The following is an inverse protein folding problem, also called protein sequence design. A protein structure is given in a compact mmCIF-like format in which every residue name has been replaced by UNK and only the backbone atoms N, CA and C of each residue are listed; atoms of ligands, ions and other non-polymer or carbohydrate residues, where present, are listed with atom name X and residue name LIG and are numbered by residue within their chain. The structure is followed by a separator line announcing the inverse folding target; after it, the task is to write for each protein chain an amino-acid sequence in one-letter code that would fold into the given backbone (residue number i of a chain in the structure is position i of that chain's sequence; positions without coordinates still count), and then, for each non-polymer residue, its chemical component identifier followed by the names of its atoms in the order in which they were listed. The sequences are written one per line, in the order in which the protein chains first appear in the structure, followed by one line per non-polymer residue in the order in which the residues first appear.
data_IF_634627876837
#
_entry.id   IF_634627876837
#
_cell.length_a   1.000
_cell.length_b   1.000
_cell.length_c   1.000
_cell.angle_alpha   90.00
_cell.angle_beta   90.00
_cell.angle_gamma   90.00
#
_symmetry.space_group_name_H-M   'P 1'
#
loop_
_entity.id
_entity.type
_entity.pdbx_description
1 polymer ?
#
# COMPACT_ATOMS: atom_id res chain seq x y z
N UNK A 1 6.37 22.10 -2.67
CA UNK A 1 6.48 21.38 -1.61
C UNK A 1 6.17 22.50 -0.11
N UNK A 2 5.26 22.09 0.25
CA UNK A 2 5.34 22.72 1.99
C UNK A 2 6.56 22.53 3.04
N UNK A 3 7.09 23.52 3.45
CA UNK A 3 8.08 23.40 4.71
C UNK A 3 7.98 21.92 5.53
N UNK A 4 6.89 21.80 6.00
CA UNK A 4 5.94 20.22 6.17
C UNK A 4 6.45 19.11 5.81
N UNK A 5 5.93 19.30 4.47
CA UNK A 5 6.65 17.86 3.67
C UNK A 5 7.96 17.85 3.96
N UNK A 6 8.75 18.93 3.51
CA UNK A 6 10.24 18.50 3.58
C UNK A 6 10.46 17.59 4.75
N UNK A 7 10.25 18.27 5.84
CA UNK A 7 10.67 17.77 7.47
C UNK A 7 10.13 16.41 7.84
N UNK A 8 9.35 16.03 7.37
CA UNK A 8 8.63 14.92 7.55
C UNK A 8 9.02 13.87 6.62
N UNK A 9 9.65 14.51 5.21
CA UNK A 9 10.20 13.21 4.20
C UNK A 9 11.87 13.17 4.64
N UNK A 10 12.32 14.16 5.32
CA UNK A 10 13.58 14.26 6.24
C UNK A 10 13.47 12.95 7.44
N UNK A 11 12.15 13.17 8.09
CA UNK A 11 11.91 12.58 9.60
C UNK A 11 11.54 11.08 8.97
N UNK A 12 11.17 10.44 7.66
CA UNK A 12 10.88 9.23 6.96
C UNK A 12 12.05 9.04 6.45
N UNK A 13 12.88 9.57 5.75
CA UNK A 13 13.82 8.94 5.12
C UNK A 13 15.18 8.56 6.46
N UNK A 14 15.34 8.98 7.53
CA UNK A 14 16.01 8.24 8.57
C UNK A 14 15.47 7.85 9.35
N UNK A 15 14.00 7.22 9.61
CA UNK A 15 13.87 5.62 9.29
C UNK A 15 14.08 4.32 9.01
N UNK A 16 14.72 3.79 9.85
CA UNK A 16 15.18 2.37 9.06
C UNK A 16 13.84 2.06 8.02
N UNK A 17 14.34 0.82 6.86
CA UNK A 17 13.27 0.04 6.37
C UNK A 17 13.36 -1.05 6.96
N UNK A 18 12.11 -2.13 7.04
CA UNK A 18 12.82 -3.14 7.76
C UNK A 18 13.36 -4.17 6.75
N UNK A 19 13.97 -5.01 7.28
CA UNK A 19 14.91 -6.15 5.87
C UNK A 19 13.68 -7.28 5.77
N UNK A 20 13.35 -7.08 4.52
CA UNK A 20 13.06 -8.12 4.13
C UNK A 20 13.59 -8.72 2.86
N UNK A 21 14.15 -9.87 2.61
CA UNK A 21 14.62 -10.84 1.11
C UNK A 21 13.61 -10.14 0.25
N UNK A 22 14.24 -9.01 -1.01
CA UNK A 22 12.97 -8.95 -1.82
C UNK A 22 13.20 -9.91 -2.40
N UNK A 23 12.01 -10.53 -2.80
CA UNK A 23 10.87 -11.34 -3.92
C UNK A 23 9.83 -10.75 -4.98
N UNK A 24 10.19 -10.97 -6.30
CA UNK A 24 9.33 -10.90 -7.04
C UNK A 24 7.93 -12.04 -7.13
N UNK A 25 7.41 -11.75 -6.90
CA UNK A 25 6.13 -12.59 -6.27
C UNK A 25 4.97 -12.70 -7.46
N UNK A 26 4.99 -14.09 -8.72
CA UNK A 26 4.20 -14.13 -9.41
C UNK A 26 2.89 -14.11 -8.91
N UNK A 27 1.77 -13.83 -9.49
CA UNK A 27 -0.07 -14.00 -9.25
C UNK A 27 -0.68 -15.78 -8.86
N UNK A 28 0.56 -16.36 -9.54
CA UNK A 28 -0.05 -17.61 -9.08
C UNK A 28 0.67 -18.02 -7.83
N UNK A 29 1.35 -17.38 -7.08
CA UNK A 29 2.47 -17.80 -6.12
C UNK A 29 1.66 -16.75 -5.05
N UNK A 30 0.92 -15.54 -4.95
CA UNK A 30 0.30 -14.92 -4.11
C UNK A 30 -0.52 -15.29 -3.16
N UNK A 31 -0.32 -14.97 -1.75
CA UNK A 31 -0.86 -15.55 -0.81
C UNK A 31 -1.49 -14.24 -0.21
N UNK A 32 -0.90 -13.12 0.09
CA UNK A 32 -1.30 -12.16 1.19
C UNK A 32 -1.11 -10.91 0.59
N UNK A 33 -2.04 -10.11 0.23
CA UNK A 33 -1.43 -8.50 -0.17
C UNK A 33 -1.98 -7.50 0.64
N UNK A 34 -0.92 -6.58 0.55
CA UNK A 34 -1.85 -5.20 1.71
C UNK A 34 -1.53 -4.07 0.37
N UNK A 35 -2.75 -3.36 0.35
CA UNK A 35 -3.48 -2.18 -0.21
C UNK A 35 -3.29 -1.20 0.96
N UNK A 36 -2.70 -0.58 0.94
CA UNK A 36 -2.77 1.16 0.87
C UNK A 36 -3.87 2.16 0.20
N UNK A 37 -4.60 2.39 0.94
CA UNK A 37 -5.70 3.09 0.26
C UNK A 37 -6.36 4.32 1.21
N UNK A 38 -6.72 5.39 0.72
CA UNK A 38 -7.50 6.86 0.80
C UNK A 38 -8.91 6.48 1.39
N UNK A 39 -9.54 6.82 1.93
CA UNK A 39 -11.14 6.63 2.11
C UNK A 39 -11.98 6.68 1.33
N UNK A 40 -11.94 7.54 0.74
CA UNK A 40 -12.18 7.94 -1.08
C UNK A 40 -11.58 6.77 -2.22
N UNK A 41 -10.90 6.23 -2.35
CA UNK A 41 -10.29 5.35 -3.26
C UNK A 41 -10.92 3.79 -2.65
N UNK A 42 -11.77 3.22 -1.76
CA UNK A 42 -12.44 2.16 -1.43
C UNK A 42 -12.77 1.56 -2.52
N UNK A 43 -13.99 2.12 -3.43
CA UNK A 43 -14.86 1.88 -4.37
C UNK A 43 -13.87 1.35 -5.22
N UNK A 44 -12.75 1.61 -5.56
CA UNK A 44 -11.98 1.22 -6.46
C UNK A 44 -10.82 -0.16 -6.28
N UNK A 45 -11.32 -0.34 -5.07
CA UNK A 45 -9.90 -1.43 -4.77
C UNK A 45 -10.62 -2.97 -5.15
N UNK A 46 -12.03 -2.80 -4.81
CA UNK A 46 -13.49 -4.05 -4.76
C UNK A 46 -13.12 -4.90 -6.42
N UNK A 47 -12.99 -4.46 -7.72
CA UNK A 47 -12.49 -5.94 -8.49
C UNK A 47 -11.48 -6.17 -8.02
N UNK A 48 -10.40 -5.50 -7.70
CA UNK A 48 -8.70 -6.29 -7.55
C UNK A 48 -9.50 -7.54 -6.04
N UNK A 49 -9.89 -7.03 -5.27
CA UNK A 49 -10.45 -8.05 -3.89
C UNK A 49 -11.15 -9.14 -4.83
N UNK A 50 -12.27 -8.89 -5.73
CA UNK A 50 -13.05 -9.65 -6.26
C UNK A 50 -11.23 -10.80 -7.29
N UNK A 51 -11.12 -10.28 -7.89
CA UNK A 51 -10.04 -10.84 -8.39
C UNK A 51 -9.03 -11.91 -7.76
N UNK A 52 -8.50 -11.07 -6.47
CA UNK A 52 -7.46 -12.47 -5.81
C UNK A 52 -8.72 -13.26 -5.12
N UNK A 53 -9.71 -13.16 -4.53
CA UNK A 53 -10.65 -13.87 -3.84
C UNK A 53 -10.67 -14.89 -4.88
N UNK A 54 -11.05 -15.16 -5.88
CA UNK A 54 -11.03 -16.35 -7.21
C UNK A 54 -10.08 -17.22 -6.87
N UNK A 55 -8.60 -16.67 -6.85
CA UNK A 55 -7.44 -17.53 -6.40
C UNK A 55 -7.06 -17.89 -5.37
N UNK A 56 -8.09 -17.46 -4.28
CA UNK A 56 -7.93 -17.73 -2.47
C UNK A 56 -6.66 -16.91 -2.36
N UNK A 57 -6.54 -15.32 -2.91
CA UNK A 57 -5.36 -14.50 -2.22
C UNK A 57 -6.02 -13.99 -1.29
N UNK A 58 -5.28 -13.63 -0.21
CA UNK A 58 -6.16 -12.98 0.97
C UNK A 58 -5.75 -11.08 0.91
N UNK A 59 -6.39 -10.66 0.85
CA UNK A 59 -6.19 -9.03 0.67
C UNK A 59 -6.61 -8.48 1.87
N UNK A 60 -5.76 -7.59 2.52
CA UNK A 60 -5.65 -6.92 3.85
C UNK A 60 -5.63 -4.91 2.97
N UNK A 61 -6.81 -4.18 3.53
CA UNK A 61 -6.92 -2.95 3.56
C UNK A 61 -6.76 -2.19 4.25
N UNK A 62 -5.08 -1.25 4.33
CA UNK A 62 -4.86 -0.60 5.06
C UNK A 62 -5.56 1.18 4.78
N UNK A 63 -6.85 1.48 5.42
CA UNK A 63 -7.65 2.78 5.08
C UNK A 63 -6.84 3.90 5.74
N UNK A 64 -6.55 5.07 5.01
CA UNK A 64 -6.31 6.35 5.66
C UNK A 64 -7.52 6.99 5.61
N UNK A 65 -7.57 7.36 6.82
CA UNK A 65 -8.79 7.95 7.05
C UNK A 65 -8.38 9.69 7.69
N UNK A 66 -8.85 10.48 6.41
CA UNK A 66 -8.54 11.94 6.82
C UNK A 66 -9.91 13.28 7.45
N UNK A 67 -10.82 12.19 7.10
CA UNK A 67 -12.05 12.79 7.40
C UNK A 67 -12.69 12.42 9.25
N UNK A 68 -14.19 12.62 9.17
CA UNK A 68 -14.93 12.01 10.12
C UNK A 68 -15.46 10.49 10.24
N UNK A 69 -14.73 9.71 11.01
CA UNK A 69 -15.09 8.24 10.94
C UNK A 69 -16.45 7.78 11.14
N UNK A 70 -17.39 8.67 11.12
CA UNK A 70 -18.80 8.49 11.17
C UNK A 70 -19.44 8.67 10.31
N UNK A 71 -19.12 9.11 9.34
CA UNK A 71 -20.38 9.19 7.83
C UNK A 71 -19.57 7.92 7.09
N UNK A 72 -18.66 6.81 7.17
CA UNK A 72 -17.84 6.19 6.08
C UNK A 72 -19.22 4.92 6.23
N UNK A 73 -19.24 4.53 5.07
CA UNK A 73 -19.51 2.71 5.09
C UNK A 73 -18.67 2.45 5.40
N UNK A 74 -18.91 1.04 6.59
CA UNK A 74 -18.13 0.21 6.70
C UNK A 74 -18.11 -0.88 5.22
N UNK A 75 -16.35 -0.84 5.13
CA UNK A 75 -16.12 -1.69 3.62
C UNK A 75 -15.83 -3.02 4.03
N UNK A 76 -16.80 -4.05 3.23
CA UNK A 76 -17.66 -5.46 3.23
C UNK A 76 -16.38 -6.00 2.97
N UNK A 77 -14.93 -5.81 3.10
CA UNK A 77 -13.58 -6.65 2.97
C UNK A 77 -12.73 -6.42 4.23
N UNK A 78 -11.42 -6.90 4.36
CA UNK A 78 -10.69 -7.30 5.75
C UNK A 78 -10.28 -6.01 5.53
N UNK A 79 -10.04 -4.77 6.41
CA UNK A 79 -9.67 -3.59 6.35
C UNK A 79 -8.88 -3.46 7.88
N UNK A 80 -7.65 -2.37 7.46
CA UNK A 80 -7.77 -1.70 9.31
C UNK A 80 -7.51 -0.18 8.76
N UNK A 81 -8.07 0.70 9.98
CA UNK A 81 -8.54 1.90 9.63
C UNK A 81 -7.33 2.53 10.61
N UNK A 82 -6.71 3.31 9.94
CA UNK A 82 -5.93 4.26 10.24
C UNK A 82 -6.23 5.62 10.33
N UNK A 83 -6.53 5.93 11.51
CA UNK A 83 -7.23 7.68 11.89
C UNK A 83 -6.06 8.88 12.29
N UNK A 84 -6.53 9.62 12.18
CA UNK A 84 -5.40 10.52 12.95
C UNK A 84 -4.57 10.49 14.14
N UNK A 85 -5.13 9.18 14.98
CA UNK A 85 -4.43 9.20 16.07
C UNK A 85 -3.28 7.80 15.96
N UNK A 86 -3.73 7.23 14.87
CA UNK A 86 -2.52 6.44 14.68
C UNK A 86 -1.20 7.52 14.17
N UNK A 87 -1.20 8.63 13.92
CA UNK A 87 -0.47 9.54 13.04
C UNK A 87 0.02 10.64 13.84
N UNK A 88 1.58 10.81 13.99
CA UNK A 88 2.10 11.97 14.65
C UNK A 88 1.79 13.05 13.48
N UNK A 89 2.09 14.42 13.83
CA UNK A 89 1.78 15.86 13.12
C UNK A 89 2.45 15.78 12.29
N UNK A 90 3.52 14.58 12.19
CA UNK A 90 4.01 14.52 10.74
C UNK A 90 3.66 13.67 9.70
N UNK A 91 2.49 13.09 10.22
CA UNK A 91 2.24 11.95 9.37
C UNK A 91 2.69 10.63 9.11
N UNK A 92 3.37 10.78 10.09
CA UNK A 92 4.30 9.31 10.32
C UNK A 92 3.26 8.25 11.86
N UNK A 93 3.08 7.37 11.03
CA UNK A 93 2.58 6.22 12.17
C UNK A 93 3.10 5.93 13.54
N UNK A 94 2.03 5.61 14.48
CA UNK A 94 2.73 5.14 15.30
C UNK A 94 3.13 3.77 15.34
N UNK A 95 3.89 3.65 16.33
CA UNK A 95 4.50 1.98 16.49
C UNK A 95 3.25 0.84 16.78
N UNK A 96 2.73 1.07 17.54
CA UNK A 96 1.47 0.15 17.62
C UNK A 96 0.41 -0.02 16.00
N UNK A 97 -0.04 1.24 15.43
CA UNK A 97 -0.24 0.95 13.71
C UNK A 97 0.60 -0.11 13.24
N UNK A 98 2.14 0.01 12.96
CA UNK A 98 3.15 -0.42 12.36
C UNK A 98 2.74 -2.08 12.76
N UNK A 99 3.12 -2.64 14.21
CA UNK A 99 3.15 -3.93 14.46
C UNK A 99 1.89 -4.16 14.02
N UNK A 100 0.51 -3.99 14.17
CA UNK A 100 -0.49 -4.62 13.55
C UNK A 100 -0.50 -4.84 12.27
N UNK A 101 -0.10 -3.98 11.12
CA UNK A 101 0.40 -4.13 9.89
C UNK A 101 1.35 -5.37 9.95
N UNK A 102 2.51 -5.34 10.80
CA UNK A 102 3.67 -6.45 10.52
C UNK A 102 3.40 -7.81 11.21
N UNK A 103 2.46 -7.75 12.04
CA UNK A 103 1.84 -8.96 12.60
C UNK A 103 1.55 -10.06 11.18
N UNK A 104 1.13 -9.35 10.11
CA UNK A 104 1.08 -10.23 9.40
C UNK A 104 2.08 -10.16 8.06
N UNK A 105 2.25 -11.33 7.55
CA UNK A 105 3.36 -11.31 6.40
C UNK A 105 2.54 -11.45 4.83
N UNK A 106 3.33 -9.99 4.20
CA UNK A 106 2.49 -9.68 2.79
C UNK A 106 3.78 -10.12 1.97
N UNK A 107 3.20 -10.49 0.93
CA UNK A 107 4.19 -11.14 -0.26
C UNK A 107 4.56 -9.62 -1.14
N UNK A 108 2.83 -8.75 -1.11
CA UNK A 108 2.94 -7.44 -2.11
C UNK A 108 2.50 -6.41 -1.61
N UNK A 109 2.80 -5.43 -1.05
CA UNK A 109 2.40 -3.81 -1.09
C UNK A 109 2.22 -3.34 -1.98
N UNK A 110 0.86 -2.72 -2.40
CA UNK A 110 0.21 -1.94 -3.39
C UNK A 110 -0.21 -0.27 -2.88
N UNK A 111 0.75 0.59 -3.10
CA UNK A 111 0.21 1.60 -2.64
C UNK A 111 -0.43 2.24 -3.81
N UNK A 112 -1.84 2.69 -3.25
CA UNK A 112 -2.80 3.52 -3.76
C UNK A 112 -2.50 5.35 -4.05
N UNK A 113 -1.53 5.92 -3.10
CA UNK A 113 -1.67 7.13 -2.32
C UNK A 113 -0.34 7.76 -3.60
N UNK A 114 -0.23 8.51 -3.27
CA UNK A 114 0.57 9.87 -4.33
C UNK A 114 1.95 9.98 -3.83
N UNK A 115 2.91 10.95 -4.57
CA UNK A 115 4.46 11.36 -3.88
C UNK A 115 4.47 12.20 -2.82
N UNK A 116 3.23 13.35 -2.40
CA UNK A 116 3.20 13.92 -1.94
C UNK A 116 2.49 13.24 -0.79
N UNK A 117 1.81 12.41 -0.45
CA UNK A 117 1.19 12.04 0.66
C UNK A 117 1.80 11.11 1.62
N UNK A 118 1.64 12.18 2.41
CA UNK A 118 3.29 11.78 3.64
C UNK A 118 2.97 10.10 4.14
N UNK A 119 1.40 10.36 4.99
CA UNK A 119 0.92 8.76 5.54
C UNK A 119 0.92 7.43 4.47
N UNK A 120 0.61 7.38 3.47
CA UNK A 120 0.78 6.45 2.60
C UNK A 120 2.31 6.11 2.71
N UNK A 121 3.39 6.66 2.09
CA UNK A 121 4.62 7.07 2.28
C UNK A 121 5.40 6.13 3.58
N UNK A 122 5.34 6.81 4.28
CA UNK A 122 5.24 6.28 5.79
C UNK A 122 5.18 5.10 6.07
N UNK A 123 3.81 4.60 5.76
CA UNK A 123 3.37 2.98 5.61
C UNK A 123 3.94 1.62 5.37
N UNK A 124 3.88 2.70 3.45
CA UNK A 124 4.71 1.96 2.84
C UNK A 124 5.97 1.85 2.76
N UNK A 125 7.13 2.53 3.88
CA UNK A 125 8.54 2.31 3.85
C UNK A 125 8.62 1.35 5.38
N UNK A 126 7.43 1.52 6.16
CA UNK A 126 8.19 1.14 7.61
C UNK A 126 7.27 -0.30 7.42
N UNK A 127 6.14 -0.71 6.64
CA UNK A 127 5.68 -1.81 6.59
C UNK A 127 6.25 -2.98 5.63
N UNK A 128 6.29 -4.74 6.33
CA UNK A 128 7.21 -5.36 5.58
C UNK A 128 6.61 -6.14 4.60
N UNK A 129 7.09 -5.87 3.18
CA UNK A 129 6.83 -6.68 1.99
C UNK A 129 7.61 -6.93 1.12
N UNK A 130 7.94 -8.26 0.59
CA UNK A 130 8.78 -9.02 -0.14
C UNK A 130 9.06 -8.13 -1.55
N UNK A 131 7.31 -7.71 -2.43
CA UNK A 131 7.66 -6.86 -3.01
C UNK A 131 6.17 -5.39 -3.21
N UNK A 132 7.11 -4.50 -3.19
CA UNK A 132 6.45 -3.04 -2.86
C UNK A 132 5.89 -2.19 -4.47
N UNK A 133 4.74 -2.14 -4.56
CA UNK A 133 4.26 -1.36 -6.13
C UNK A 133 3.45 0.04 -5.81
N UNK A 134 3.98 1.00 -6.73
CA UNK A 134 3.25 2.10 -7.02
C UNK A 134 3.39 2.34 -8.27
N UNK A 135 2.10 3.26 -8.18
CA UNK A 135 2.13 4.42 -9.77
C UNK A 135 3.26 5.42 -10.07
N UNK A 136 3.61 5.54 -9.04
CA UNK A 136 4.75 6.66 -9.21
C UNK A 136 6.25 6.02 -8.88
N UNK A 137 7.18 6.82 -9.59
CA UNK A 137 9.09 6.35 -8.67
C UNK A 137 9.11 6.95 -7.25
N UNK A 138 9.83 5.96 -6.56
CA UNK A 138 9.87 6.05 -5.43
C UNK A 138 11.37 5.17 -4.80
N UNK A 139 12.10 5.33 -4.28
CA UNK A 139 13.24 4.09 -3.80
C UNK A 139 12.22 3.53 -2.81
N UNK A 140 11.20 3.88 -2.12
CA UNK A 140 10.51 3.28 -1.25
C UNK A 140 10.07 1.81 -1.97
N UNK A 141 9.60 1.82 -3.40
CA UNK A 141 9.05 0.65 -4.21
C UNK A 141 9.94 0.48 -5.08
N UNK A 142 9.70 -1.09 -4.87
CA UNK A 142 10.56 -2.00 -6.01
C UNK A 142 9.66 -2.07 -7.38
N UNK A 143 8.52 -1.77 -7.86
CA UNK A 143 8.22 -1.84 -9.05
C UNK A 143 7.26 -0.05 -9.12
N UNK A 144 7.64 0.44 -10.14
CA UNK A 144 6.52 1.99 -10.71
C UNK A 144 6.14 1.29 -11.66
N UNK A 145 4.56 1.27 -11.79
CA UNK A 145 3.84 0.95 -12.81
C UNK A 145 3.36 2.57 -13.35
N UNK A 146 4.22 3.35 -14.29
CA UNK A 146 3.70 4.50 -14.55
C UNK A 146 2.59 4.37 -15.31
N UNK A 147 1.41 5.04 -15.01
CA UNK A 147 0.58 5.01 -15.50
C UNK A 147 0.10 6.22 -16.01
N UNK A 148 -0.71 6.90 -16.83
CA UNK A 148 -1.20 8.37 -17.19
C UNK A 148 -1.29 9.05 -15.63
N UNK A 149 -0.58 10.72 -15.75
CA UNK A 149 -0.82 11.51 -14.69
C UNK A 149 -2.30 11.37 -14.17
N UNK A 150 -3.57 11.00 -14.86
CA UNK A 150 -4.73 10.74 -14.23
C UNK A 150 -5.08 9.22 -13.95
N UNK A 151 -4.70 8.39 -13.91
CA UNK A 151 -4.19 6.75 -13.51
C UNK A 151 -5.66 6.70 -12.48
N UNK A 152 -6.86 6.48 -12.27
CA UNK A 152 -7.66 6.29 -11.98
C UNK A 152 -7.02 4.79 -11.25
N UNK A 153 -7.13 4.54 -9.58
CA UNK A 153 -6.57 3.97 -8.72
C UNK A 153 -7.02 2.44 -9.46
N UNK A 154 -8.52 2.39 -9.96
CA UNK A 154 -9.23 0.63 -10.16
C UNK A 154 -8.00 0.15 -11.69
N UNK A 155 -7.59 1.27 -12.41
CA UNK A 155 -7.30 1.17 -14.02
C UNK A 155 -5.34 0.87 -13.63
N UNK A 156 -4.83 1.56 -12.18
CA UNK A 156 -3.95 1.12 -11.70
C UNK A 156 -3.76 -0.29 -11.13
N UNK A 157 -5.04 -0.97 -10.52
CA UNK A 157 -4.62 -2.09 -10.12
C UNK A 157 -4.89 -3.30 -10.90
N UNK A 158 -5.77 -3.39 -12.18
CA UNK A 158 -5.67 -3.79 -13.41
C UNK A 158 -4.72 -3.98 -13.95
N UNK A 159 -3.69 -2.73 -13.76
CA UNK A 159 -1.96 -3.01 -14.36
C UNK A 159 -1.41 -3.65 -13.77
N UNK A 160 -1.54 -3.80 -12.17
CA UNK A 160 -1.04 -4.41 -10.97
C UNK A 160 -1.43 -5.85 -11.53
N UNK A 161 -2.34 -6.31 -12.21
CA UNK A 161 -2.96 -7.73 -11.89
C UNK A 161 -2.09 -8.36 -13.28
N UNK A 162 -2.35 -7.66 -14.86
CA UNK A 162 -1.54 -8.13 -15.71
C UNK A 162 0.00 -8.07 -15.66
N UNK A 163 0.97 -7.07 -14.50
CA UNK A 163 2.11 -7.36 -14.42
C UNK A 163 2.59 -8.27 -13.69
N UNK A 164 1.65 -8.67 -12.66
CA UNK A 164 1.94 -9.61 -11.64
C UNK A 164 1.67 -11.24 -12.75
N UNK A 165 0.85 -11.49 -13.62
CA UNK A 165 0.71 -12.52 -14.52
C UNK A 165 2.27 -12.73 -15.18
N UNK A 166 2.36 -11.28 -15.85
CA UNK A 166 3.55 -11.18 -16.79
C UNK A 166 4.79 -11.82 -15.93
N UNK A 167 4.81 -12.23 -14.82
CA UNK A 167 6.51 -12.09 -13.99
C UNK A 167 6.77 -13.53 -14.10
N UNK A 168 7.42 -14.07 -14.84
CA UNK A 168 7.81 -15.80 -15.01
C UNK A 168 8.90 -15.87 -13.50
N UNK A 169 9.12 -17.36 -12.83
CA UNK A 169 9.47 -17.83 -11.93
C UNK A 169 10.34 -18.21 -12.52
N UNK A 170 11.79 -18.26 -12.76
CA UNK A 170 12.85 -18.48 -13.21
C UNK A 170 13.21 -19.53 -12.00
N UNK A 171 12.69 -21.36 -12.23
CA UNK A 171 13.58 -22.26 -11.33
C UNK A 171 14.87 -21.80 -11.82
N UNK A 172 15.75 -21.78 -10.51
CA UNK A 172 16.70 -22.07 -10.57
C UNK A 172 16.85 -23.84 -9.84
#
# INVERSE_FOLDING_TARGET
MSLLNNIANYLLSSKESPKCAKQFVPWSQLSNVLIIAFDNQLSNVVNFINACQKENIKVHVAVIYDGKLEQTPKPNFDHHILDKKQFNFFGIPNEGAIETLNSKQFDTLINLGNAEQIKSLAISKLVTAKCKISHFQNPIFDISIDGDKTTNSSKFLEQVIVYLHMIKTTHK
#
